data_IF_021976990144
#
_entry.id   IF_021976990144
#
_cell.length_a   1.000
_cell.length_b   1.000
_cell.length_c   1.000
_cell.angle_alpha   90.00
_cell.angle_beta   90.00
_cell.angle_gamma   90.00
#
_symmetry.space_group_name_H-M   'P 1'
#
loop_
_entity.id
_entity.type
_entity.pdbx_description
1 polymer ?
#
# COMPACT_ATOMS: atom_id res chain seq x y z
N UNK A 1 -47.87 -8.43 -30.04
CA UNK A 1 -49.05 -7.60 -28.54
C UNK A 1 -48.36 -8.01 -27.64
N UNK A 2 -47.54 -9.44 -27.49
CA UNK A 2 -46.84 -9.62 -26.24
C UNK A 2 -45.88 -8.94 -25.84
N UNK A 3 -44.68 -8.30 -27.03
CA UNK A 3 -43.90 -7.96 -26.37
C UNK A 3 -44.41 -6.19 -25.48
N UNK A 4 -45.05 -5.78 -25.81
CA UNK A 4 -45.57 -4.27 -24.86
C UNK A 4 -46.28 -4.91 -23.16
N UNK A 5 -47.05 -5.43 -23.18
CA UNK A 5 -46.82 -6.28 -21.91
C UNK A 5 -45.79 -6.84 -21.35
N UNK A 6 -44.65 -7.49 -21.99
CA UNK A 6 -43.56 -8.01 -21.58
C UNK A 6 -42.78 -6.69 -20.54
N UNK A 7 -42.41 -6.04 -21.61
CA UNK A 7 -42.03 -4.63 -21.14
C UNK A 7 -42.69 -3.69 -20.11
N UNK A 8 -43.74 -3.85 -19.85
CA UNK A 8 -45.00 -3.54 -19.07
C UNK A 8 -44.20 -4.27 -17.84
N UNK A 9 -44.26 -5.62 -17.64
CA UNK A 9 -44.09 -6.26 -16.28
C UNK A 9 -42.29 -6.05 -16.09
N UNK A 10 -41.50 -6.16 -17.14
CA UNK A 10 -40.48 -5.64 -16.40
C UNK A 10 -40.10 -4.10 -15.70
N UNK A 11 -40.56 -3.19 -16.63
CA UNK A 11 -40.56 -1.77 -15.87
C UNK A 11 -41.20 -1.91 -14.35
N UNK A 12 -42.85 -2.81 -14.59
CA UNK A 12 -43.27 -2.56 -13.15
C UNK A 12 -41.90 -3.54 -11.53
N UNK A 13 -41.39 -4.31 -12.25
CA UNK A 13 -40.37 -4.90 -11.40
C UNK A 13 -39.47 -3.95 -11.57
N UNK A 14 -38.78 -2.95 -12.48
CA UNK A 14 -37.56 -2.28 -11.92
C UNK A 14 -38.10 -1.37 -10.36
N UNK A 15 -39.44 -0.71 -11.61
CA UNK A 15 -40.12 0.63 -10.29
C UNK A 15 -39.83 0.35 -8.78
N UNK A 16 -39.94 -1.06 -8.60
CA UNK A 16 -40.25 -1.66 -7.13
C UNK A 16 -39.14 -2.23 -6.67
N UNK A 17 -38.25 -2.36 -7.66
CA UNK A 17 -36.48 -2.66 -6.86
C UNK A 17 -35.87 -1.02 -6.48
N UNK A 18 -35.95 -0.34 -7.57
CA UNK A 18 -34.91 0.78 -7.85
C UNK A 18 -35.49 1.96 -7.63
N UNK A 19 -36.86 2.23 -7.52
CA UNK A 19 -37.46 3.30 -7.03
C UNK A 19 -37.74 2.99 -5.91
N UNK A 20 -38.72 1.96 -5.69
CA UNK A 20 -39.23 2.08 -4.23
C UNK A 20 -38.68 1.33 -3.30
N UNK A 21 -37.50 0.14 -3.63
CA UNK A 21 -36.18 0.25 -2.71
C UNK A 21 -36.98 -1.67 -2.04
N UNK A 22 -37.89 -2.08 -2.76
CA UNK A 22 -37.96 -3.00 -2.53
C UNK A 22 -37.11 -4.93 -2.19
N UNK A 23 -37.12 -5.57 -1.37
CA UNK A 23 -36.31 -6.03 -1.58
C UNK A 23 -36.66 -7.60 -2.77
N UNK A 24 -36.46 -8.60 -3.42
CA UNK A 24 -36.38 -9.72 -4.77
C UNK A 24 -37.72 -9.98 -3.92
N UNK A 25 -37.48 -10.76 -2.95
CA UNK A 25 -39.14 -11.31 -1.98
C UNK A 25 -40.23 -10.51 -1.77
N UNK A 26 -39.70 -9.33 -1.41
CA UNK A 26 -41.20 -8.59 -1.42
C UNK A 26 -41.42 -8.19 -2.65
N UNK A 27 -41.42 -7.98 -3.89
CA UNK A 27 -41.80 -8.15 -5.01
C UNK A 27 -42.49 -9.49 -5.40
N UNK A 28 -41.96 -10.36 -5.01
CA UNK A 28 -42.18 -11.96 -5.16
C UNK A 28 -43.70 -11.92 -4.77
N UNK A 29 -43.48 -12.08 -3.76
CA UNK A 29 -45.38 -12.40 -2.54
C UNK A 29 -46.01 -10.83 -3.66
N UNK A 30 -45.67 -9.85 -4.11
CA UNK A 30 -46.56 -8.71 -4.08
C UNK A 30 -47.31 -8.65 -5.72
N UNK A 31 -46.59 -9.57 -6.08
CA UNK A 31 -46.79 -10.12 -8.03
C UNK A 31 -47.25 -11.62 -7.98
N UNK A 32 -47.02 -11.98 -6.72
CA UNK A 32 -47.25 -13.80 -7.29
C UNK A 32 -46.33 -13.86 -8.31
N UNK A 33 -45.18 -14.03 -8.30
CA UNK A 33 -44.15 -14.66 -8.77
C UNK A 33 -42.90 -15.27 -8.38
N UNK A 34 -42.23 -15.95 -8.61
CA UNK A 34 -41.02 -16.60 -8.33
C UNK A 34 -40.47 -15.58 -8.19
N UNK A 35 -39.13 -15.70 -6.62
CA UNK A 35 -37.79 -15.00 -6.83
C UNK A 35 -37.00 -14.84 -8.14
N UNK A 36 -36.79 -15.70 -8.59
CA UNK A 36 -36.50 -16.41 -9.73
C UNK A 36 -36.36 -15.45 -10.90
N UNK A 37 -37.69 -15.62 -11.07
CA UNK A 37 -38.60 -15.01 -12.19
C UNK A 37 -38.18 -13.15 -12.02
N UNK A 38 -38.00 -12.78 -10.63
CA UNK A 38 -37.53 -11.85 -10.30
C UNK A 38 -36.56 -10.82 -10.60
N UNK A 39 -35.45 -11.89 -10.39
CA UNK A 39 -34.04 -11.54 -10.44
C UNK A 39 -33.77 -11.56 -12.41
N UNK A 40 -34.30 -12.76 -12.72
CA UNK A 40 -34.18 -12.57 -14.35
C UNK A 40 -34.75 -11.12 -14.97
N UNK A 41 -36.09 -11.20 -14.19
CA UNK A 41 -36.32 -9.75 -15.24
C UNK A 41 -35.80 -8.57 -15.00
N UNK A 42 -35.28 -8.24 -13.64
CA UNK A 42 -34.10 -6.98 -13.65
C UNK A 42 -32.62 -7.00 -14.04
N UNK A 43 -32.01 -8.28 -14.78
CA UNK A 43 -31.01 -8.72 -15.76
C UNK A 43 -31.69 -8.41 -17.02
N UNK A 44 -32.93 -8.67 -16.90
CA UNK A 44 -33.18 -8.45 -18.71
C UNK A 44 -33.87 -6.83 -19.09
N UNK A 45 -34.18 -6.53 -17.59
CA UNK A 45 -34.34 -5.06 -17.96
C UNK A 45 -33.23 -3.73 -18.00
N UNK A 46 -31.66 -3.85 -17.21
CA UNK A 46 -30.75 -3.88 -17.59
C UNK A 46 -30.11 -4.06 -18.74
N UNK A 47 -30.41 -5.09 -19.50
CA UNK A 47 -29.86 -6.12 -20.64
C UNK A 47 -30.55 -4.69 -21.92
N UNK A 48 -32.09 -4.91 -21.65
CA UNK A 48 -32.60 -3.87 -22.71
C UNK A 48 -32.89 -2.88 -22.48
N UNK A 49 -32.13 -1.75 -21.84
CA UNK A 49 -31.55 -0.70 -21.32
C UNK A 49 -32.98 -0.18 -20.81
N UNK A 50 -34.09 -0.57 -20.39
CA UNK A 50 -35.08 -0.26 -19.05
C UNK A 50 -34.68 -0.03 -18.19
N UNK A 51 -33.56 -0.63 -17.39
CA UNK A 51 -32.88 -0.23 -16.45
C UNK A 51 -31.41 0.99 -16.70
N UNK A 52 -31.26 2.03 -16.61
CA UNK A 52 -29.53 2.20 -16.56
C UNK A 52 -29.47 3.06 -15.55
N UNK A 53 -28.05 2.52 -14.74
CA UNK A 53 -27.42 2.30 -13.59
C UNK A 53 -26.54 3.19 -13.75
N UNK A 54 -26.29 4.86 -13.72
CA UNK A 54 -25.39 5.80 -13.60
C UNK A 54 -24.70 6.17 -12.17
N UNK A 55 -23.27 6.17 -12.47
CA UNK A 55 -22.97 6.14 -10.43
C UNK A 55 -21.91 7.45 -11.03
N UNK A 56 -22.10 8.58 -10.32
CA UNK A 56 -21.85 9.96 -10.59
C UNK A 56 -19.86 9.55 -9.88
N UNK A 57 -19.41 9.79 -10.81
CA UNK A 57 -17.92 9.75 -10.34
C UNK A 57 -17.34 11.16 -9.71
N UNK A 58 -16.99 11.49 -8.60
CA UNK A 58 -16.59 12.72 -8.69
C UNK A 58 -15.40 12.64 -9.30
N UNK A 59 -15.09 13.97 -10.01
CA UNK A 59 -13.52 14.62 -10.99
C UNK A 59 -12.40 14.18 -10.26
N UNK A 60 -12.44 14.46 -9.07
CA UNK A 60 -11.04 13.74 -8.29
C UNK A 60 -10.16 12.06 -8.04
N UNK A 61 -11.06 11.48 -8.35
CA UNK A 61 -11.32 9.99 -8.34
C UNK A 61 -10.77 9.35 -9.60
N UNK A 62 -9.79 8.71 -9.66
CA UNK A 62 -8.87 8.35 -10.47
C UNK A 62 -9.25 6.68 -10.83
N UNK A 63 -10.53 6.00 -11.01
CA UNK A 63 -10.88 4.74 -10.81
C UNK A 63 -10.26 3.43 -11.76
N UNK A 64 -10.31 4.80 -12.80
CA UNK A 64 -10.24 3.74 -14.25
C UNK A 64 -8.72 3.97 -14.46
N UNK A 65 -7.96 4.90 -14.04
CA UNK A 65 -6.74 5.06 -13.80
C UNK A 65 -5.93 3.29 -13.07
N UNK A 66 -6.59 3.69 -11.87
CA UNK A 66 -6.60 2.83 -10.51
C UNK A 66 -6.34 1.10 -11.19
N UNK A 67 -7.54 1.01 -11.99
CA UNK A 67 -7.85 -0.10 -12.55
C UNK A 67 -7.10 -1.02 -13.70
N UNK A 68 -6.36 0.18 -14.30
CA UNK A 68 -5.28 -0.01 -15.39
C UNK A 68 -3.84 -0.33 -14.56
N UNK A 69 -3.54 0.14 -13.37
CA UNK A 69 -2.34 0.02 -12.45
C UNK A 69 -2.95 -1.25 -12.01
N UNK A 70 -3.97 -1.82 -11.67
CA UNK A 70 -4.29 -2.85 -11.06
C UNK A 70 -3.95 -4.26 -11.88
N UNK A 71 -4.42 -3.68 -13.51
CA UNK A 71 -4.14 -5.17 -14.56
C UNK A 71 -2.48 -5.32 -14.85
N UNK A 72 -1.82 -3.74 -15.03
CA UNK A 72 -0.99 -3.64 -15.66
C UNK A 72 0.26 -4.67 -14.75
N UNK A 73 0.24 -4.36 -13.39
CA UNK A 73 0.95 -5.03 -12.31
C UNK A 73 0.77 -6.26 -11.04
N UNK A 74 -0.74 -6.49 -11.42
CA UNK A 74 -1.10 -7.64 -10.51
C UNK A 74 -1.48 -7.27 -9.46
N UNK A 75 -1.10 -5.66 -8.89
CA UNK A 75 -1.57 -5.75 -7.75
C UNK A 75 -2.72 -5.35 -6.88
N UNK A 76 -3.29 -6.03 -6.25
CA UNK A 76 -4.38 -5.78 -5.31
C UNK A 76 -5.79 -4.36 -5.64
N UNK A 77 -4.51 -3.68 -5.09
CA UNK A 77 -5.44 -2.23 -5.11
C UNK A 77 -3.96 -1.16 -5.31
N UNK A 78 -4.91 0.05 -6.39
CA UNK A 78 -4.40 1.74 -6.47
C UNK A 78 -5.32 2.25 -5.96
N UNK A 79 -4.62 3.06 -5.17
CA UNK A 79 -5.22 4.89 -5.11
C UNK A 79 -4.35 5.66 -5.60
N UNK A 80 -5.22 6.42 -6.41
CA UNK A 80 -4.49 7.80 -7.08
C UNK A 80 -4.76 8.82 -6.36
N UNK A 81 -4.06 9.62 -5.70
CA UNK A 81 -4.94 10.65 -5.38
C UNK A 81 -3.98 12.25 -6.26
N UNK A 82 -4.78 12.97 -5.73
CA UNK A 82 -4.74 14.24 -6.55
C UNK A 82 -4.42 15.56 -5.31
N UNK A 83 -2.76 15.88 -5.60
CA UNK A 83 -2.48 16.74 -4.69
C UNK A 83 -2.55 18.29 -4.99
N UNK A 84 -2.72 19.25 -3.99
CA UNK A 84 -3.29 20.60 -3.85
C UNK A 84 -2.39 21.00 -4.47
N UNK A 85 -1.38 20.98 -4.37
CA UNK A 85 0.31 21.31 -5.44
C UNK A 85 1.32 20.59 -6.22
N UNK A 86 2.35 20.44 -6.65
CA UNK A 86 3.30 20.07 -7.50
C UNK A 86 4.45 19.84 -6.93
N UNK A 87 4.64 20.46 -5.90
CA UNK A 87 5.76 20.22 -4.47
C UNK A 87 6.07 18.92 -4.07
N UNK A 88 6.83 18.09 -3.45
CA UNK A 88 6.96 17.33 -2.82
C UNK A 88 6.33 16.78 -1.68
N UNK A 89 6.44 18.06 -0.77
CA UNK A 89 5.38 17.67 0.65
C UNK A 89 3.86 18.01 0.30
N UNK A 90 3.73 18.54 -0.87
CA UNK A 90 2.17 18.09 -0.95
C UNK A 90 1.50 16.44 -1.63
N UNK A 91 2.62 16.34 -2.32
CA UNK A 91 2.67 14.77 -3.53
C UNK A 91 2.13 13.77 -1.86
N UNK A 92 3.26 13.95 -0.68
CA UNK A 92 3.69 13.37 0.41
C UNK A 92 2.27 13.19 1.28
N UNK A 93 2.04 14.66 1.39
CA UNK A 93 0.56 14.96 2.24
C UNK A 93 -0.98 14.58 2.03
N UNK A 94 -0.65 14.70 0.55
CA UNK A 94 -1.99 13.46 0.03
C UNK A 94 -1.83 12.16 0.12
N UNK A 95 -0.81 11.69 -0.42
CA UNK A 95 -0.93 10.17 -0.44
C UNK A 95 -1.02 9.74 1.14
N UNK A 96 0.08 10.44 2.32
CA UNK A 96 -0.41 10.08 3.73
C UNK A 96 -1.82 10.28 4.08
N UNK A 97 -2.48 11.11 3.68
CA UNK A 97 -3.85 10.79 4.42
C UNK A 97 -4.82 9.89 3.50
N UNK A 98 -4.58 9.43 2.36
CA UNK A 98 -5.26 8.65 1.18
C UNK A 98 -5.15 7.29 2.49
N UNK A 99 -3.41 7.27 2.48
CA UNK A 99 -2.98 5.87 3.06
C UNK A 99 -3.48 5.67 4.76
N UNK A 100 -3.70 6.96 5.33
CA UNK A 100 -4.17 6.97 6.03
C UNK A 100 -5.93 6.34 6.68
N UNK A 101 -6.31 6.85 5.92
CA UNK A 101 -8.10 6.29 5.66
C UNK A 101 -7.96 5.56 5.44
N UNK A 102 -6.99 4.21 4.06
CA UNK A 102 -6.90 3.09 3.74
C UNK A 102 -6.69 2.08 5.48
N UNK A 103 -5.41 2.41 6.04
CA UNK A 103 -5.41 1.60 6.80
C UNK A 103 -6.17 1.67 7.95
N UNK A 104 -6.77 2.88 8.43
CA UNK A 104 -7.72 3.27 9.42
C UNK A 104 -8.67 1.58 9.08
N UNK A 105 -9.32 1.86 8.00
CA UNK A 105 -10.43 0.99 7.17
C UNK A 105 -10.14 -0.37 7.23
N UNK A 106 -9.14 -0.87 6.84
CA UNK A 106 -8.58 -2.34 6.65
C UNK A 106 -7.72 -2.91 7.67
N UNK A 107 -6.96 -2.29 9.10
CA UNK A 107 -6.45 -3.04 9.62
C UNK A 107 -7.55 -3.95 10.67
N UNK A 108 -7.32 -4.57 11.40
CA UNK A 108 -8.08 -5.46 12.15
C UNK A 108 -6.95 -6.03 13.13
N UNK A 109 -7.65 -6.54 14.61
CA UNK A 109 -6.89 -7.28 15.72
C UNK A 109 -5.97 -8.12 15.39
N UNK A 110 -5.87 -8.89 14.04
CA UNK A 110 -5.13 -10.20 14.02
C UNK A 110 -3.89 -9.78 12.87
N UNK A 111 -4.05 -8.07 12.78
CA UNK A 111 -3.00 -7.35 11.71
C UNK A 111 -1.34 -7.52 12.67
N UNK A 112 -0.55 -8.23 12.34
CA UNK A 112 0.73 -7.59 12.46
C UNK A 112 1.31 -7.04 11.65
N UNK A 113 2.05 -5.82 11.56
CA UNK A 113 1.94 -4.85 10.73
C UNK A 113 3.83 -4.35 10.94
N UNK A 114 4.42 -4.70 9.78
CA UNK A 114 5.72 -3.88 9.66
C UNK A 114 5.49 -2.43 9.49
N UNK A 115 6.67 -1.94 9.75
CA UNK A 115 6.95 -0.16 9.28
C UNK A 115 8.10 0.75 8.51
N UNK A 116 8.41 1.09 7.79
CA UNK A 116 9.36 1.64 7.06
C UNK A 116 9.75 2.95 7.47
N UNK A 117 10.19 2.64 9.18
CA UNK A 117 9.87 4.03 9.88
C UNK A 117 10.75 5.39 9.23
N UNK A 118 11.70 4.97 8.21
CA UNK A 118 12.11 6.25 7.90
C UNK A 118 11.42 6.70 6.87
N UNK A 119 10.45 6.54 6.31
CA UNK A 119 9.45 6.77 5.18
C UNK A 119 8.93 8.17 5.40
N UNK A 120 9.27 9.46 5.00
CA UNK A 120 8.37 10.86 5.40
C UNK A 120 7.61 10.42 4.88
N UNK A 121 6.94 10.28 3.90
CA UNK A 121 5.49 9.63 3.54
C UNK A 121 4.32 8.84 4.15
N UNK A 122 5.09 7.66 5.31
CA UNK A 122 4.30 6.92 6.04
C UNK A 122 4.30 8.10 7.28
N UNK A 123 5.49 8.70 7.61
CA UNK A 123 5.57 9.98 8.76
C UNK A 123 4.07 10.75 8.48
N UNK A 124 4.12 11.25 7.23
CA UNK A 124 2.86 12.01 6.52
C UNK A 124 1.35 11.12 7.03
N UNK A 125 1.47 10.08 6.98
CA UNK A 125 0.22 8.95 6.76
C UNK A 125 0.15 8.82 8.53
N UNK A 126 0.91 8.52 9.33
CA UNK A 126 0.68 8.36 10.77
C UNK A 126 0.28 10.09 11.30
N UNK A 127 0.81 11.25 10.55
CA UNK A 127 0.14 12.21 10.99
C UNK A 127 -1.06 12.52 10.72
N UNK A 128 -1.69 12.16 9.59
CA UNK A 128 -3.46 11.51 9.24
C UNK A 128 -4.14 10.87 10.42
N UNK A 129 -3.70 9.95 10.97
CA UNK A 129 -4.66 9.07 11.39
C UNK A 129 -5.22 10.00 12.80
N UNK A 130 -6.12 9.05 12.90
CA UNK A 130 -6.89 9.59 14.10
C UNK A 130 -6.86 8.78 14.98
N UNK A 131 -6.86 9.07 16.55
CA UNK A 131 -7.29 7.44 17.76
C UNK A 131 -8.16 7.55 17.75
N UNK A 132 -8.48 6.21 17.48
CA UNK A 132 -9.84 5.27 17.59
C UNK A 132 -10.93 5.18 16.61
N UNK A 133 -10.23 5.72 15.41
CA UNK A 133 -10.61 5.30 14.16
C UNK A 133 -10.78 4.08 13.62
N UNK A 134 -9.55 3.23 14.05
CA UNK A 134 -9.11 1.67 13.45
C UNK A 134 -10.40 0.86 14.55
N UNK A 135 -11.99 0.50 14.58
CA UNK A 135 -12.40 0.14 15.12
C UNK A 135 -11.93 -1.15 16.23
N UNK A 136 -10.70 -1.96 15.71
CA UNK A 136 -10.55 -3.01 16.12
C UNK A 136 -9.06 -2.76 16.62
N UNK A 137 -8.22 -2.29 16.40
CA UNK A 137 -7.03 -1.74 16.24
C UNK A 137 -5.69 -3.05 15.90
N UNK A 138 -4.37 -3.54 16.03
CA UNK A 138 -3.47 -4.24 15.59
C UNK A 138 -2.88 -5.18 16.67
N UNK A 139 -2.57 -5.99 16.33
CA UNK A 139 -1.80 -7.59 17.14
C UNK A 139 -0.57 -6.94 17.41
N UNK A 140 0.43 -6.14 17.01
CA UNK A 140 1.72 -5.23 16.87
C UNK A 140 2.38 -4.46 15.77
N UNK A 141 3.25 -3.69 15.78
CA UNK A 141 3.96 -2.67 14.84
C UNK A 141 5.06 -3.23 14.98
N UNK A 142 5.97 -3.54 13.85
CA UNK A 142 7.76 -3.75 14.09
C UNK A 142 8.07 -2.99 12.92
N UNK A 143 9.00 -2.77 13.88
CA UNK A 143 10.41 -1.97 12.61
C UNK A 143 10.87 -2.84 11.51
N UNK A 144 10.55 -2.32 10.45
CA UNK A 144 11.46 -3.32 9.51
C UNK A 144 12.48 -3.33 8.84
N UNK A 145 13.21 -1.94 9.17
CA UNK A 145 14.45 -1.39 8.77
C UNK A 145 15.60 -0.67 10.23
N UNK A 146 16.70 -1.22 10.40
CA UNK A 146 17.51 -0.76 11.87
C UNK A 146 17.52 0.54 11.43
N UNK A 147 18.65 0.91 12.88
CA UNK A 147 19.14 2.62 12.75
C UNK A 147 19.24 3.56 13.84
N UNK A 148 19.36 2.62 14.85
CA UNK A 148 20.11 3.22 16.11
C UNK A 148 21.25 3.63 15.74
N UNK A 149 21.54 5.05 15.64
CA UNK A 149 22.90 6.07 15.50
C UNK A 149 22.84 7.08 15.40
N UNK A 150 23.38 8.30 15.67
CA UNK A 150 23.24 9.61 15.65
C UNK A 150 22.54 10.23 14.32
N UNK A 151 21.70 11.41 15.09
CA UNK A 151 20.83 12.23 14.67
C UNK A 151 19.74 11.63 13.72
N UNK A 152 18.73 11.21 13.86
CA UNK A 152 17.44 10.56 13.53
C UNK A 152 17.04 8.95 13.64
N UNK A 153 17.76 8.11 14.10
CA UNK A 153 17.61 6.95 14.78
C UNK A 153 15.98 7.29 16.17
N UNK A 154 16.21 8.25 16.85
CA UNK A 154 15.05 8.85 17.46
C UNK A 154 13.49 9.11 16.59
N UNK A 155 13.77 10.27 15.23
CA UNK A 155 12.84 9.96 14.60
C UNK A 155 11.92 8.59 14.14
N UNK A 156 12.90 8.00 13.46
CA UNK A 156 12.26 6.21 13.08
C UNK A 156 11.87 5.64 14.60
N UNK A 157 12.20 5.25 15.60
CA UNK A 157 11.64 5.01 16.37
C UNK A 157 10.57 5.35 17.18
N UNK A 158 10.47 6.63 17.18
CA UNK A 158 8.93 7.63 17.76
C UNK A 158 7.40 7.20 16.54
N UNK A 159 8.28 7.20 15.19
CA UNK A 159 7.24 7.00 14.63
C UNK A 159 6.52 5.40 14.46
N UNK A 160 7.10 4.58 14.63
CA UNK A 160 6.92 3.35 15.31
C UNK A 160 6.33 3.77 16.44
N UNK A 161 6.14 4.01 17.17
CA UNK A 161 6.04 4.00 18.36
C UNK A 161 3.95 4.86 18.60
N UNK A 162 4.67 5.92 17.76
CA UNK A 162 2.95 6.86 17.46
C UNK A 162 1.91 5.63 16.69
N UNK A 163 2.53 4.97 15.40
CA UNK A 163 1.53 4.08 14.99
C UNK A 163 1.03 3.16 16.00
N UNK A 164 2.00 2.48 16.73
CA UNK A 164 1.51 1.41 17.55
C UNK A 164 -0.03 2.03 18.58
N UNK A 165 0.85 2.94 19.08
CA UNK A 165 -0.27 4.01 20.05
C UNK A 165 -1.62 4.09 19.12
N UNK A 166 -1.68 5.13 18.33
CA UNK A 166 -2.65 4.65 17.34
C UNK A 166 -3.64 3.39 16.90
N UNK A 167 -3.22 2.27 16.97
CA UNK A 167 -3.53 1.43 17.12
C UNK A 167 -3.85 0.69 18.21
N UNK A 168 -3.42 0.86 19.20
CA UNK A 168 -3.76 0.21 20.59
C UNK A 168 -3.16 -0.94 20.84
N UNK A 169 -1.83 -1.09 20.55
CA UNK A 169 -0.75 -2.25 20.04
C UNK A 169 0.51 -2.17 20.46
N UNK A 170 1.38 -3.28 21.02
CA UNK A 170 2.81 -2.86 21.43
C UNK A 170 3.42 -2.61 20.15
N UNK A 171 4.85 -1.66 20.60
CA UNK A 171 5.71 -1.57 19.40
C UNK A 171 7.13 -2.16 19.72
N UNK A 172 7.68 -2.88 18.57
CA UNK A 172 8.65 -3.51 18.40
C UNK A 172 9.86 -3.19 17.37
N UNK A 173 11.06 -2.44 18.31
CA UNK A 173 11.52 -2.01 17.88
C UNK A 173 12.85 -2.39 17.61
N UNK A 174 13.73 -2.23 16.19
CA UNK A 174 15.05 -3.12 15.64
C UNK A 174 16.25 -2.88 16.36
N UNK A 175 16.75 -3.11 17.33
CA UNK A 175 17.43 -2.79 17.90
C UNK A 175 19.00 -2.46 17.40
N UNK A 176 19.20 -2.08 16.21
CA UNK A 176 20.69 -2.41 15.48
C UNK A 176 20.99 -0.75 14.93
N UNK A 177 22.12 -0.54 14.61
CA UNK A 177 22.41 -0.08 12.95
C UNK A 177 21.57 -0.22 11.56
N UNK A 178 21.23 0.17 10.78
CA UNK A 178 20.65 -0.10 9.20
C UNK A 178 21.84 -0.68 8.75
N UNK A 179 22.80 -0.35 8.79
CA UNK A 179 23.90 -0.35 7.19
C UNK A 179 25.28 -1.08 8.59
N UNK A 180 25.72 -2.05 8.56
CA UNK A 180 26.76 -2.57 8.91
C UNK A 180 28.16 -2.18 8.36
N UNK A 181 29.16 -2.26 8.80
CA UNK A 181 30.38 -2.25 8.51
C UNK A 181 30.88 -3.51 7.04
N UNK A 182 30.33 -4.24 6.96
CA UNK A 182 30.79 -5.60 6.82
C UNK A 182 29.17 -7.02 6.48
N UNK A 183 29.28 -7.80 5.64
CA UNK A 183 28.39 -8.44 5.38
C UNK A 183 28.73 -9.87 6.77
N UNK A 184 30.21 -9.58 7.19
CA UNK A 184 29.70 -10.88 8.75
C UNK A 184 29.73 -9.69 9.68
N UNK A 185 29.60 -8.61 10.12
CA UNK A 185 29.03 -7.83 10.75
C UNK A 185 27.77 -7.85 11.17
N UNK A 186 27.16 -7.62 9.78
CA UNK A 186 25.88 -7.93 9.78
C UNK A 186 25.48 -9.11 9.96
N UNK A 187 26.01 -10.58 10.01
CA UNK A 187 25.88 -11.88 10.08
C UNK A 187 25.88 -11.64 11.98
N UNK A 188 27.02 -11.11 12.36
CA UNK A 188 27.18 -11.41 14.04
C UNK A 188 25.75 -10.28 14.76
N UNK A 189 25.69 -9.15 14.43
CA UNK A 189 24.40 -8.43 14.77
C UNK A 189 23.08 -9.17 14.61
N UNK A 190 22.68 -10.00 13.65
CA UNK A 190 21.41 -10.46 13.52
C UNK A 190 21.47 -11.79 14.63
N UNK A 191 22.52 -12.34 15.07
CA UNK A 191 22.85 -13.36 16.18
C UNK A 191 22.21 -12.67 17.74
N UNK A 192 22.41 -11.41 17.78
CA UNK A 192 22.42 -11.13 19.06
C UNK A 192 20.46 -11.25 19.10
N UNK A 193 20.45 -11.59 20.52
CA UNK A 193 19.13 -12.17 20.94
C UNK A 193 18.19 -10.96 20.76
N UNK A 194 17.92 -9.24 21.26
CA UNK A 194 17.53 -8.53 21.37
C UNK A 194 17.20 -7.83 19.17
N UNK A 195 17.89 -8.53 18.50
CA UNK A 195 17.47 -8.63 16.83
C UNK A 195 16.69 -9.17 16.73
N UNK A 196 17.50 -10.70 17.11
CA UNK A 196 17.20 -11.68 16.41
C UNK A 196 15.48 -11.48 17.39
N UNK A 197 14.93 -11.77 18.50
CA UNK A 197 13.76 -11.15 18.69
C UNK A 197 12.71 -10.28 17.95
N UNK A 198 13.47 -9.52 17.35
CA UNK A 198 12.50 -8.82 15.95
C UNK A 198 12.34 -9.41 14.79
N UNK A 199 13.89 -9.22 14.26
CA UNK A 199 13.91 -10.12 13.17
C UNK A 199 12.87 -11.30 12.43
N UNK A 200 13.06 -12.01 13.85
CA UNK A 200 11.90 -13.46 13.66
C UNK A 200 10.35 -12.93 13.60
N UNK A 201 10.55 -11.94 13.71
CA UNK A 201 8.83 -11.24 13.73
C UNK A 201 8.95 -10.96 12.54
N UNK A 202 9.53 -10.57 11.15
CA UNK A 202 9.31 -10.99 10.30
C UNK A 202 8.37 -11.45 9.51
N UNK A 203 8.97 -12.81 9.37
CA UNK A 203 7.84 -13.93 9.39
C UNK A 203 6.28 -13.86 9.45
N UNK A 204 6.43 -13.26 10.35
CA UNK A 204 4.63 -13.50 10.76
C UNK A 204 3.48 -12.10 10.39
N UNK A 205 4.85 -11.46 9.83
CA UNK A 205 3.92 -9.97 8.98
C UNK A 205 2.63 -10.48 8.34
N UNK A 206 1.38 -9.88 8.30
CA UNK A 206 0.27 -9.87 7.78
C UNK A 206 -0.18 -8.14 7.24
N UNK A 207 0.92 -7.42 7.14
CA UNK A 207 1.02 -6.16 6.41
C UNK A 207 2.24 -5.43 6.68
N UNK A 208 2.66 -4.76 5.95
CA UNK A 208 4.06 -3.75 5.45
C UNK A 208 3.59 -2.32 5.40
N UNK A 209 3.80 -1.19 5.82
CA UNK A 209 4.08 -0.14 5.26
C UNK A 209 5.20 0.25 5.01
N UNK A 210 5.62 0.60 3.90
CA UNK A 210 6.87 0.63 2.82
C UNK A 210 6.61 2.05 2.22
N UNK A 211 7.90 2.69 2.23
CA UNK A 211 8.62 3.21 1.23
C UNK A 211 9.10 2.98 -0.10
N UNK A 212 9.33 4.01 -1.13
CA UNK A 212 10.10 3.31 -2.31
C UNK A 212 10.89 4.52 -2.02
N UNK A 213 12.26 4.51 -2.09
CA UNK A 213 13.68 5.16 -2.30
C UNK A 213 13.91 5.07 -3.68
N UNK A 214 14.41 6.41 -4.39
CA UNK A 214 15.27 5.73 -5.44
C UNK A 214 16.98 5.95 -4.77
N UNK A 215 17.43 5.88 -5.60
CA UNK A 215 19.21 5.71 -5.69
C UNK A 215 20.07 6.82 -4.42
N UNK A 216 19.16 7.96 -5.36
CA UNK A 216 19.95 9.29 -4.50
C UNK A 216 19.20 9.41 -2.72
N UNK A 217 19.94 9.22 -2.17
CA UNK A 217 19.28 9.28 -0.53
C UNK A 217 18.26 10.73 -0.88
N UNK A 218 17.57 10.29 0.32
CA UNK A 218 16.37 11.21 0.58
C UNK A 218 17.33 12.23 1.87
N UNK A 219 16.75 13.76 2.16
CA UNK A 219 17.32 14.31 2.81
C UNK A 219 16.84 13.54 4.34
N UNK A 220 16.23 13.04 4.30
CA UNK A 220 15.98 12.65 5.99
C UNK A 220 16.84 11.46 5.76
N UNK A 221 17.02 10.33 5.22
CA UNK A 221 18.35 9.85 5.32
C UNK A 221 19.90 10.47 5.29
N UNK A 222 19.93 11.44 4.33
CA UNK A 222 20.91 12.12 4.58
C UNK A 222 21.60 12.98 5.83
N UNK A 223 20.39 13.27 6.21
CA UNK A 223 20.63 13.68 8.08
C UNK A 223 21.02 13.31 8.48
N UNK A 224 20.60 11.77 8.36
CA UNK A 224 20.71 10.90 9.64
C UNK A 224 22.21 9.99 9.38
N UNK A 225 22.52 10.22 8.29
CA UNK A 225 23.87 9.18 8.28
C UNK A 225 23.29 7.72 7.43
N UNK A 226 22.04 7.37 7.44
CA UNK A 226 21.02 5.89 7.06
C UNK A 226 21.24 5.69 5.77
N UNK A 227 22.49 5.97 5.28
CA UNK A 227 22.45 5.50 3.66
C UNK A 227 23.30 5.44 3.27
N UNK A 228 24.09 3.94 2.43
CA UNK A 228 25.05 3.50 1.83
C UNK A 228 26.57 5.00 1.37
N UNK A 229 27.47 5.19 1.72
CA UNK A 229 28.39 5.58 1.37
C UNK A 229 28.55 5.87 -0.21
N UNK A 230 28.96 6.72 -0.66
CA UNK A 230 29.30 7.31 -2.58
C UNK A 230 29.73 6.13 -3.19
N UNK A 231 30.91 5.47 -2.61
CA UNK A 231 31.55 4.26 -3.14
C UNK A 231 30.42 3.24 -3.34
N UNK A 232 29.52 2.92 -2.74
CA UNK A 232 28.68 1.87 -2.89
C UNK A 232 27.37 2.05 -3.59
N UNK A 233 27.12 3.86 -3.86
CA UNK A 233 25.76 4.14 -4.39
C UNK A 233 26.32 4.09 -6.00
N UNK A 234 28.18 4.45 -6.01
CA UNK A 234 28.42 3.90 -7.61
C UNK A 234 28.62 2.76 -7.73
N UNK A 235 28.56 1.33 -7.28
CA UNK A 235 28.54 0.31 -7.25
C UNK A 235 26.93 -0.02 -7.65
N UNK A 236 26.07 0.05 -6.82
CA UNK A 236 24.72 0.16 -7.05
C UNK A 236 24.11 0.32 -8.27
N UNK A 237 24.23 1.81 -8.51
CA UNK A 237 24.33 2.20 -10.10
C UNK A 237 24.99 1.60 -11.08
N UNK A 238 26.01 1.32 -10.97
CA UNK A 238 26.76 0.35 -11.99
C UNK A 238 25.84 -0.82 -12.00
N UNK A 239 25.52 -1.23 -11.24
CA UNK A 239 24.45 -2.65 -11.13
C UNK A 239 23.48 -2.72 -11.84
N UNK A 240 22.91 -1.41 -11.25
CA UNK A 240 21.68 -1.16 -12.51
C UNK A 240 20.99 -0.91 -11.80
N UNK A 241 20.95 -0.66 -10.06
CA UNK A 241 20.05 0.07 -9.07
C UNK A 241 18.98 1.01 -9.57
N UNK A 242 17.44 0.98 -9.80
CA UNK A 242 16.67 1.72 -10.39
C UNK A 242 15.70 2.30 -8.61
N UNK A 243 16.39 1.76 -7.29
CA UNK A 243 14.93 2.09 -6.21
C UNK A 243 15.39 1.08 -5.03
N UNK A 244 15.01 1.40 -3.85
CA UNK A 244 15.13 0.61 -2.82
C UNK A 244 13.97 0.19 -1.75
N UNK A 245 13.49 -0.73 -1.02
CA UNK A 245 12.61 -1.17 0.06
C UNK A 245 13.55 -1.20 1.11
N UNK A 246 13.21 -0.39 2.32
CA UNK A 246 14.32 -0.59 2.95
C UNK A 246 15.82 -0.82 3.26
N UNK A 247 16.41 -0.11 1.86
CA UNK A 247 17.38 -0.10 1.84
C UNK A 247 17.98 -1.17 0.86
N UNK A 248 17.09 -1.95 0.18
CA UNK A 248 17.44 -3.46 0.00
C UNK A 248 17.03 -3.02 -1.59
N UNK A 249 18.11 -2.74 -2.38
CA UNK A 249 17.66 -2.21 -3.28
C UNK A 249 17.90 -3.50 -5.11
N UNK A 250 16.68 -3.10 -5.90
CA UNK A 250 16.27 -3.36 -7.03
C UNK A 250 16.99 -2.75 -8.46
N UNK A 251 16.74 -3.48 -9.30
CA UNK A 251 16.96 -3.39 -10.78
C UNK A 251 15.49 -2.94 -11.47
N UNK A 252 15.26 -2.81 -12.89
CA UNK A 252 14.34 -2.54 -13.45
C UNK A 252 13.44 -3.24 -13.64
N UNK A 253 14.24 -4.69 -13.58
CA UNK A 253 12.93 -5.61 -13.43
C UNK A 253 12.76 -5.96 -12.16
N UNK A 254 12.69 -5.09 -11.31
CA UNK A 254 12.53 -5.90 -9.77
C UNK A 254 13.35 -7.11 -9.09
N UNK A 255 14.69 -7.35 -9.72
CA UNK A 255 15.29 -7.77 -9.33
C UNK A 255 16.48 -7.77 -8.58
N UNK A 256 16.89 -8.16 -6.88
CA UNK A 256 17.76 -7.65 -6.07
C UNK A 256 19.18 -7.36 -6.72
N UNK A 257 20.23 -6.20 -6.52
CA UNK A 257 21.18 -6.24 -6.79
C UNK A 257 22.44 -6.32 -6.18
N UNK A 258 22.16 -7.03 -5.20
CA UNK A 258 22.96 -7.95 -4.11
C UNK A 258 22.85 -8.89 -4.00
N UNK A 259 23.21 -9.95 -3.51
CA UNK A 259 23.03 -10.97 -2.94
C UNK A 259 23.35 -10.88 -1.76
N UNK A 260 23.11 -11.68 -0.80
CA UNK A 260 22.42 -11.76 0.55
C UNK A 260 24.05 -12.03 1.21
N UNK A 261 24.71 -12.56 0.98
CA UNK A 261 26.40 -12.50 0.81
C UNK A 261 26.95 -11.60 0.75
N UNK A 262 26.45 -10.24 -0.37
CA UNK A 262 27.14 -9.26 0.18
C UNK A 262 26.60 -7.93 0.85
N UNK A 263 25.30 -8.19 1.32
CA UNK A 263 24.44 -7.84 2.06
C UNK A 263 25.04 -7.00 3.76
N UNK A 264 24.95 -5.64 3.65
CA UNK A 264 25.38 -5.38 4.93
C UNK A 264 24.23 -4.48 5.66
N UNK A 265 22.84 -4.56 4.94
CA UNK A 265 21.32 -4.04 5.73
C UNK A 265 20.92 -4.71 6.94
N UNK A 266 20.58 -4.31 7.49
CA UNK A 266 19.77 -5.15 8.90
C UNK A 266 18.65 -4.66 8.45
N UNK A 267 17.43 -5.26 7.68
CA UNK A 267 16.23 -4.99 7.65
C UNK A 267 15.35 -6.33 6.92
N UNK A 268 14.02 -6.01 6.67
CA UNK A 268 13.17 -6.98 5.81
C UNK A 268 13.84 -7.38 4.61
N UNK A 269 14.36 -8.47 3.74
CA UNK A 269 14.63 -9.03 2.89
C UNK A 269 13.79 -8.67 1.80
N UNK A 270 13.84 -8.50 0.22
CA UNK A 270 13.08 -8.52 -0.56
C UNK A 270 11.93 -9.87 -0.62
N UNK A 271 12.90 -10.92 -0.82
CA UNK A 271 12.11 -12.41 -0.70
C UNK A 271 11.19 -12.22 0.63
N UNK A 272 11.38 -11.74 1.82
CA UNK A 272 10.17 -11.66 3.03
C UNK A 272 8.93 -10.84 2.54
N UNK A 273 8.94 -9.80 1.92
CA UNK A 273 8.15 -8.98 1.49
C UNK A 273 7.25 -9.56 0.76
N UNK A 274 7.51 -10.50 -0.21
CA UNK A 274 7.46 -11.31 -1.07
C UNK A 274 5.63 -12.45 -0.22
N UNK A 275 6.47 -12.67 0.96
CA UNK A 275 5.60 -13.93 1.46
C UNK A 275 4.86 -13.20 2.19
N UNK A 276 4.84 -11.46 2.58
CA UNK A 276 3.61 -10.99 3.44
C UNK A 276 2.34 -10.46 2.49
N UNK A 277 1.33 -11.19 3.03
CA UNK A 277 -0.45 -11.19 2.90
C UNK A 277 -0.28 -9.69 2.11
N UNK A 278 0.30 -8.63 2.32
CA UNK A 278 -0.19 -7.05 2.39
C UNK A 278 0.84 -6.31 2.27
N UNK A 279 1.79 -6.17 1.35
CA UNK A 279 2.79 -4.71 1.24
C UNK A 279 2.08 -3.72 0.93
N UNK A 280 1.86 -2.69 1.31
CA UNK A 280 1.43 -1.43 1.20
C UNK A 280 2.17 -0.05 0.73
N UNK A 281 2.51 -0.15 -0.32
CA UNK A 281 3.72 1.01 -1.17
C UNK A 281 3.28 2.30 -0.89
N UNK A 282 3.76 3.29 -0.45
CA UNK A 282 3.56 4.64 -0.34
C UNK A 282 4.74 5.45 -1.11
N UNK A 283 4.32 5.69 -2.16
CA UNK A 283 5.02 6.51 -2.99
C UNK A 283 4.62 7.51 -4.05
N UNK A 284 5.30 8.92 -4.01
CA UNK A 284 4.93 9.58 -5.63
C UNK A 284 6.05 10.65 -5.63
N UNK A 285 5.76 11.43 -6.82
CA UNK A 285 6.97 11.94 -7.67
C UNK A 285 7.25 11.74 -8.94
N UNK A 286 7.85 12.24 -9.94
CA UNK A 286 7.92 11.61 -11.43
C UNK A 286 9.14 11.44 -10.99
N UNK A 287 10.37 11.53 -10.05
CA UNK A 287 11.80 11.44 -9.82
C UNK A 287 11.86 9.98 -9.41
N UNK A 288 10.30 9.34 -8.77
CA UNK A 288 10.22 7.96 -8.48
C UNK A 288 9.74 7.19 -9.19
N UNK A 289 9.33 7.48 -10.48
CA UNK A 289 8.61 6.72 -11.56
C UNK A 289 9.81 5.54 -11.73
N UNK A 290 10.91 5.33 -11.62
CA UNK A 290 11.75 4.59 -12.16
C UNK A 290 11.45 3.59 -11.16
N UNK A 291 12.06 3.60 -9.74
CA UNK A 291 11.96 2.88 -8.27
C UNK A 291 11.15 2.38 -8.24
N UNK A 292 9.49 3.20 -8.75
CA UNK A 292 8.17 2.63 -8.69
C UNK A 292 7.75 1.48 -9.19
N UNK A 293 8.22 1.57 -10.42
CA UNK A 293 8.02 0.97 -11.63
C UNK A 293 8.71 -0.79 -11.29
N UNK A 294 9.74 -0.46 -11.18
CA UNK A 294 11.17 -2.00 -10.58
C UNK A 294 10.38 -2.06 -9.17
N UNK A 295 9.77 -1.83 -8.34
CA UNK A 295 9.13 -2.69 -6.87
C UNK A 295 7.79 -2.97 -7.45
N UNK A 296 6.99 -2.58 -8.42
CA UNK A 296 5.81 -2.85 -9.15
C UNK A 296 6.25 -4.25 -10.10
N UNK A 297 7.19 -4.26 -10.50
CA UNK A 297 7.85 -5.37 -11.75
C UNK A 297 8.30 -6.68 -10.60
N UNK A 298 9.26 -6.70 -9.73
CA UNK A 298 9.22 -7.13 -8.71
C UNK A 298 8.19 -7.71 -7.87
N UNK A 299 7.26 -7.04 -8.24
CA UNK A 299 5.93 -8.27 -7.29
C UNK A 299 6.43 -7.80 -5.88
N UNK A 300 6.86 -6.95 -5.53
CA UNK A 300 7.17 -6.24 -3.87
C UNK A 300 5.77 -5.35 -2.98
N UNK A 301 4.90 -5.36 -4.05
CA UNK A 301 3.78 -4.59 -3.14
C UNK A 301 2.33 -5.32 -3.74
N UNK A 302 1.36 -4.94 -3.28
CA UNK A 302 -0.12 -5.44 -3.19
C UNK A 302 -0.79 -4.62 -3.49
N UNK A 303 -0.81 -3.31 -3.05
CA UNK A 303 -1.16 -1.61 -2.38
C UNK A 303 -0.54 -0.80 -2.90
N UNK A 304 -0.62 0.32 -4.02
CA UNK A 304 0.28 1.69 -3.98
C UNK A 304 -1.05 2.17 -3.62
N UNK A 305 -0.55 3.49 -2.92
CA UNK A 305 -0.88 4.91 -2.86
C UNK A 305 0.09 5.96 -3.20
N UNK A 306 -0.39 6.66 -4.72
CA UNK A 306 0.41 6.82 -5.30
C UNK A 306 -0.35 8.53 -6.24
N UNK A 307 0.57 9.32 -6.28
CA UNK A 307 -0.10 10.88 -7.06
C UNK A 307 -0.82 10.77 -8.63
N UNK A 308 -1.78 11.24 -9.23
CA UNK A 308 -2.10 11.11 -10.13
C UNK A 308 -0.81 11.82 -11.54
N UNK A 309 -0.19 11.74 -11.68
CA UNK A 309 1.38 12.66 -12.42
C UNK A 309 2.30 10.68 -12.40
N UNK A 310 2.41 10.61 -11.72
CA UNK A 310 3.14 9.77 -11.24
C UNK A 310 2.03 8.01 -11.48
N UNK A 311 1.15 8.01 -11.35
CA UNK A 311 0.11 7.03 -11.95
C UNK A 311 0.63 6.79 -13.64
N UNK A 312 -0.08 8.22 -13.98
CA UNK A 312 -0.03 8.24 -15.62
C UNK A 312 1.42 8.01 -15.86
N UNK A 313 2.36 7.84 -15.50
CA UNK A 313 4.05 7.29 -16.10
C UNK A 313 4.35 6.10 -15.69
N UNK A 314 3.09 5.81 -14.90
CA UNK A 314 3.28 4.24 -14.97
C UNK A 314 2.07 3.29 -16.07
N UNK A 315 1.36 4.40 -16.58
CA UNK A 315 0.15 3.32 -17.56
C UNK A 315 0.63 4.04 -18.62
N UNK A 316 1.62 4.05 -19.60
CA UNK A 316 2.25 4.67 -20.95
C UNK A 316 0.74 3.65 -22.17
#
# INVERSE_FOLDING_TARGET
MSNLEEQRLLTKIASLYYEEGLKQSQISEQLDLSQSFVSRALSRALKEGIVRISVQRPRNFHLELERQLQQRYGIRQAIVVEPTGDDEEAIKQAIGSAAAHYLETSVTEKDHIGISSWSSTIRAMVGHMHRGSSRQGATEVVQLLGGVGNKGAFEATLLTQQLANLLGCPAYLLPSQSIEQSPESRQRILQLDEVREVTERFARLTVALVGIGELEPSQLLRNSGNYHGEAMLEVLAARGAVGDICLRYFDAQGRPVLDDSEETVVSVGLPQLLEIDRVVGLAGGLRKVNAIRGALQGGYLDVLVVDLRTALALVP
#
